data_IF_065041129675
#
_entry.id   IF_065041129675
#
_cell.length_a   1.000
_cell.length_b   1.000
_cell.length_c   1.000
_cell.angle_alpha   90.00
_cell.angle_beta   90.00
_cell.angle_gamma   90.00
#
_symmetry.space_group_name_H-M   'P 1'
#
loop_
_entity.id
_entity.type
_entity.pdbx_description
1 polymer ?
#
# COMPACT_ATOMS: atom_id res chain seq x y z
N UNK A 1 8.95 28.67 -26.02
CA UNK A 1 8.87 27.36 -26.15
C UNK A 1 8.37 27.13 -24.48
N UNK A 2 7.26 26.62 -24.03
CA UNK A 2 7.22 26.72 -22.20
C UNK A 2 7.75 24.79 -22.11
N UNK A 3 8.97 24.83 -21.21
CA UNK A 3 9.81 23.78 -20.46
C UNK A 3 8.68 22.80 -19.84
N UNK A 4 8.34 21.41 -20.39
CA UNK A 4 7.45 21.12 -19.87
C UNK A 4 7.96 20.32 -18.49
N UNK A 5 7.05 20.38 -17.56
CA UNK A 5 7.24 20.23 -16.08
C UNK A 5 7.36 18.68 -16.09
N UNK A 6 9.04 18.25 -15.38
CA UNK A 6 8.94 16.72 -15.64
C UNK A 6 7.42 16.43 -14.16
N UNK A 7 7.50 15.28 -14.46
CA UNK A 7 5.93 14.54 -13.71
C UNK A 7 6.76 13.89 -12.09
N UNK A 8 6.56 14.84 -11.32
CA UNK A 8 7.21 14.26 -10.19
C UNK A 8 7.14 12.64 -9.52
N UNK A 9 8.04 11.98 -9.38
CA UNK A 9 7.89 10.45 -9.75
C UNK A 9 6.96 10.18 -8.27
N UNK A 10 5.85 9.20 -8.34
CA UNK A 10 4.81 8.71 -7.16
C UNK A 10 5.79 8.29 -6.21
N UNK A 11 5.48 8.72 -5.10
CA UNK A 11 6.07 8.56 -3.89
C UNK A 11 5.03 7.62 -3.36
N UNK A 12 4.62 7.22 -3.70
CA UNK A 12 2.98 6.11 -2.92
C UNK A 12 3.88 4.34 -2.45
N UNK A 13 4.74 5.02 -2.90
CA UNK A 13 5.54 3.31 -2.17
C UNK A 13 6.65 3.55 -1.80
N UNK A 14 6.85 4.65 -1.01
CA UNK A 14 8.19 5.09 -0.29
C UNK A 14 7.94 5.36 0.93
N UNK A 15 8.30 4.22 1.97
CA UNK A 15 8.40 3.77 2.94
C UNK A 15 8.22 5.24 4.66
N UNK A 16 8.46 6.38 4.20
CA UNK A 16 8.10 7.00 4.71
C UNK A 16 7.02 7.79 4.72
N UNK A 17 6.39 7.28 3.52
CA UNK A 17 4.68 7.54 3.15
C UNK A 17 3.70 7.52 4.31
N UNK A 18 4.24 6.11 5.20
CA UNK A 18 2.85 5.70 5.95
C UNK A 18 3.22 5.46 7.27
N UNK A 19 1.82 6.28 7.86
CA UNK A 19 2.27 6.45 9.30
C UNK A 19 2.34 5.64 10.44
N UNK A 20 2.00 4.25 10.30
CA UNK A 20 2.16 3.16 10.89
C UNK A 20 2.83 1.80 10.06
N UNK A 21 4.38 1.93 9.83
CA UNK A 21 4.71 1.16 8.91
C UNK A 21 4.71 -0.54 9.72
N UNK A 22 4.71 -0.43 10.54
CA UNK A 22 4.57 -1.99 11.48
C UNK A 22 3.04 -2.55 11.15
N UNK A 23 2.19 -1.85 11.88
CA UNK A 23 0.72 -2.12 11.10
C UNK A 23 0.70 -2.64 9.79
N UNK A 24 1.00 -1.89 8.94
CA UNK A 24 0.99 -1.86 7.53
C UNK A 24 1.51 -3.75 6.67
N UNK A 25 3.10 -3.83 8.07
CA UNK A 25 3.80 -4.63 7.58
C UNK A 25 2.75 -6.27 7.85
N UNK A 26 2.53 -6.13 9.31
CA UNK A 26 1.58 -7.07 9.80
C UNK A 26 0.07 -7.35 9.00
N UNK A 27 -0.51 -5.82 8.40
CA UNK A 27 -1.61 -6.60 7.49
C UNK A 27 -1.39 -6.93 6.13
N UNK A 28 -0.07 -6.81 5.31
CA UNK A 28 0.36 -7.31 4.51
C UNK A 28 0.59 -8.94 4.54
N UNK A 29 1.65 -9.56 5.75
CA UNK A 29 1.74 -10.58 5.88
C UNK A 29 0.45 -11.24 5.92
N UNK A 30 -0.98 -11.29 6.83
CA UNK A 30 -2.17 -11.41 7.05
C UNK A 30 -2.58 -11.77 5.44
N UNK A 31 -2.59 -11.17 4.81
CA UNK A 31 -3.50 -10.22 3.40
C UNK A 31 -2.87 -11.36 2.42
N UNK A 32 -1.39 -11.34 2.38
CA UNK A 32 -0.71 -12.33 1.58
C UNK A 32 -0.74 -14.03 1.98
N UNK A 33 -0.50 -14.27 3.40
CA UNK A 33 -1.25 -15.73 3.80
C UNK A 33 -2.83 -15.80 3.10
N UNK A 34 -3.48 -15.20 3.77
CA UNK A 34 -4.89 -15.51 2.96
C UNK A 34 -4.98 -15.79 1.62
N UNK A 35 -6.36 -16.67 1.33
CA UNK A 35 -6.90 -16.96 -0.10
C UNK A 35 -7.69 -16.12 -0.57
N UNK A 36 -8.13 -14.77 0.09
CA UNK A 36 -9.01 -13.83 -0.30
C UNK A 36 -8.04 -12.66 -1.52
N UNK A 37 -8.87 -12.41 -2.44
CA UNK A 37 -8.51 -11.90 -2.79
C UNK A 37 -7.04 -12.35 -4.34
N UNK A 38 -6.87 -13.92 -4.23
CA UNK A 38 -5.89 -14.66 -4.78
C UNK A 38 -5.31 -16.05 -4.24
N UNK A 39 -4.26 -16.62 -5.01
CA UNK A 39 -3.58 -17.53 -3.85
C UNK A 39 -2.92 -17.25 -2.58
N UNK A 40 -3.31 -18.06 -1.78
CA UNK A 40 -2.27 -17.68 -0.19
C UNK A 40 -0.76 -17.90 -0.49
N UNK A 41 -0.37 -17.30 -0.25
CA UNK A 41 1.18 -16.91 -0.40
C UNK A 41 1.34 -15.59 -1.58
N UNK A 42 0.56 -15.41 -2.21
CA UNK A 42 0.81 -14.57 -3.49
C UNK A 42 0.18 -13.36 -3.30
N UNK A 43 1.13 -12.61 -3.93
CA UNK A 43 0.89 -10.74 -4.12
C UNK A 43 -0.25 -10.52 -5.49
N UNK A 44 -1.51 -10.25 -5.05
CA UNK A 44 -2.25 -9.91 -6.27
C UNK A 44 -2.70 -8.29 -5.78
N UNK A 45 -3.23 -7.29 -7.31
CA UNK A 45 -4.13 -6.27 -7.01
C UNK A 45 -5.11 -6.25 -6.20
N UNK A 46 -5.90 -6.95 -6.03
CA UNK A 46 -6.95 -7.33 -5.13
C UNK A 46 -6.42 -7.45 -3.87
N UNK A 47 -5.35 -7.77 -3.21
CA UNK A 47 -4.74 -8.28 -1.96
C UNK A 47 -4.40 -6.43 -1.70
N UNK A 48 -3.65 -6.00 -2.77
CA UNK A 48 -3.21 -4.71 -2.43
C UNK A 48 -4.42 -3.86 -2.33
N UNK A 49 -5.56 -3.70 -2.63
CA UNK A 49 -6.70 -3.22 -2.72
C UNK A 49 -7.21 -3.45 -0.98
N UNK A 50 -7.11 -4.97 -0.91
CA UNK A 50 -7.71 -5.09 0.73
C UNK A 50 -6.92 -4.45 1.66
N UNK A 51 -5.67 -4.53 1.40
CA UNK A 51 -4.36 -3.66 2.48
C UNK A 51 -4.64 -2.19 2.64
N UNK A 52 -4.75 -1.27 1.22
CA UNK A 52 -5.14 0.30 1.31
C UNK A 52 -6.17 0.19 2.24
N UNK A 53 -7.80 -0.77 2.22
CA UNK A 53 -9.18 -0.45 2.90
C UNK A 53 -8.75 -0.40 4.11
N UNK A 54 -7.53 -1.93 4.86
CA UNK A 54 -7.74 -2.58 6.44
C UNK A 54 -7.30 -1.57 6.64
N UNK A 55 -5.75 -0.99 6.33
CA UNK A 55 -4.90 -0.47 6.60
C UNK A 55 -5.70 1.28 7.19
N UNK A 56 -6.49 1.23 5.92
CA UNK A 56 -7.20 3.16 6.69
C UNK A 56 -8.18 2.82 7.45
N UNK A 57 -8.74 1.41 7.31
CA UNK A 57 -9.68 1.37 8.57
C UNK A 57 -8.97 0.95 9.83
N UNK A 58 -7.88 0.29 10.16
CA UNK A 58 -7.48 0.58 11.42
C UNK A 58 -6.52 1.90 11.68
N UNK A 59 -6.67 3.13 11.13
CA UNK A 59 -6.18 4.16 11.35
C UNK A 59 -4.71 4.50 10.91
N UNK A 60 -4.14 3.44 9.82
CA UNK A 60 -3.22 3.77 9.18
C UNK A 60 -3.46 4.89 8.16
N UNK A 61 -2.42 5.74 8.18
CA UNK A 61 -2.79 7.64 7.21
C UNK A 61 -1.20 6.82 5.69
N UNK A 62 -1.66 8.42 5.33
CA UNK A 62 -0.38 7.95 4.25
C UNK A 62 0.00 9.76 4.50
N UNK A 63 1.17 9.90 4.84
CA UNK A 63 2.45 11.18 5.07
C UNK A 63 2.13 11.48 3.62
N UNK A 64 2.14 12.51 3.57
CA UNK A 64 2.37 13.44 2.03
C UNK A 64 3.36 13.70 1.51
#
# INVERSE_FOLDING_TARGET
MAAKKKKAKSKVNAAGNYTKPTMRKNLFNKIKAGSKGGKSGQWSARKAQMLAKEYKAKGGGYKD
#
